data_IF_926051450071
#
_entry.id   IF_926051450071
#
_cell.length_a   1.000
_cell.length_b   1.000
_cell.length_c   1.000
_cell.angle_alpha   90.00
_cell.angle_beta   90.00
_cell.angle_gamma   90.00
#
_symmetry.space_group_name_H-M   'P 1'
#
loop_
_entity.id
_entity.type
_entity.pdbx_description
1 polymer ?
#
# COMPACT_ATOMS: atom_id res chain seq x y z
N UNK A 1 -28.77 -3.69 23.47
CA UNK A 1 -27.48 -4.32 22.45
C UNK A 1 -26.95 -5.69 22.99
N UNK A 2 -27.06 -6.69 22.47
CA UNK A 2 -26.60 -8.15 23.55
C UNK A 2 -24.89 -7.49 23.25
N UNK A 3 -24.08 -7.55 24.92
CA UNK A 3 -22.77 -7.02 24.90
C UNK A 3 -21.54 -7.43 23.77
N UNK A 4 -21.82 -8.94 23.47
CA UNK A 4 -21.07 -9.77 22.06
C UNK A 4 -21.19 -8.86 20.85
N UNK A 5 -21.95 -7.87 20.75
CA UNK A 5 -22.16 -7.14 19.53
C UNK A 5 -21.78 -6.14 19.22
N UNK A 6 -21.68 -5.42 20.92
CA UNK A 6 -20.95 -4.16 21.63
C UNK A 6 -19.46 -4.44 21.04
N UNK A 7 -18.81 -5.74 21.76
CA UNK A 7 -18.04 -5.93 21.92
C UNK A 7 -17.43 -6.09 20.83
N UNK A 8 -17.77 -6.91 19.72
CA UNK A 8 -17.39 -6.59 18.11
C UNK A 8 -16.96 -5.53 17.19
N UNK A 9 -18.30 -4.19 17.47
CA UNK A 9 -17.96 -3.07 17.51
C UNK A 9 -17.43 -2.28 17.56
N UNK A 10 -16.99 -2.67 18.99
CA UNK A 10 -15.51 -1.70 19.39
C UNK A 10 -13.87 -2.63 18.94
N UNK A 11 -14.15 -3.86 18.49
CA UNK A 11 -12.60 -4.23 18.43
C UNK A 11 -12.32 -3.98 16.29
N UNK A 12 -13.32 -3.42 15.76
CA UNK A 12 -12.97 -2.82 14.38
C UNK A 12 -13.31 -1.65 14.08
N UNK A 13 -13.06 -0.64 13.23
CA UNK A 13 -13.56 0.16 12.24
C UNK A 13 -14.57 0.00 11.44
N UNK A 14 -13.83 -1.40 10.71
CA UNK A 14 -14.82 -1.21 9.24
C UNK A 14 -14.74 -2.90 9.33
N UNK A 15 -15.82 -3.59 8.99
CA UNK A 15 -15.76 -5.59 8.96
C UNK A 15 -16.63 -5.54 7.43
N UNK A 16 -16.17 -6.85 7.30
CA UNK A 16 -17.00 -7.41 6.61
C UNK A 16 -18.00 -8.51 6.60
N UNK A 17 -18.83 -8.50 5.94
CA UNK A 17 -19.95 -9.48 6.65
C UNK A 17 -19.69 -10.95 6.78
N UNK A 18 -18.32 -11.26 6.24
CA UNK A 18 -17.86 -12.45 6.48
C UNK A 18 -16.89 -12.54 7.62
N UNK A 19 -16.34 -11.22 8.85
CA UNK A 19 -15.82 -11.15 9.94
C UNK A 19 -17.03 -11.21 10.96
N UNK A 20 -17.98 -10.60 10.45
CA UNK A 20 -19.54 -10.52 11.34
C UNK A 20 -19.41 -12.51 11.71
N UNK A 21 -19.56 -13.34 10.60
CA UNK A 21 -20.31 -14.60 10.46
C UNK A 21 -19.16 -15.02 11.45
N UNK A 22 -17.40 -15.18 11.28
CA UNK A 22 -16.53 -15.37 12.04
C UNK A 22 -16.77 -15.51 13.32
N UNK A 23 -16.93 -14.25 13.64
CA UNK A 23 -17.44 -14.17 15.07
C UNK A 23 -18.60 -14.48 15.66
N UNK A 24 -19.29 -14.63 14.87
CA UNK A 24 -21.02 -14.97 15.21
C UNK A 24 -21.07 -16.72 14.64
N UNK A 25 -20.63 -17.59 14.90
CA UNK A 25 -21.20 -18.64 13.78
C UNK A 25 -22.40 -19.07 13.83
N UNK A 26 -23.12 -18.55 14.61
CA UNK A 26 -24.60 -19.57 15.27
C UNK A 26 -25.50 -18.81 13.72
N UNK A 27 -25.04 -17.74 13.18
CA UNK A 27 -25.48 -16.64 11.97
C UNK A 27 -25.32 -17.66 10.46
N UNK A 28 -24.20 -18.28 10.17
CA UNK A 28 -23.56 -18.86 9.25
C UNK A 28 -24.92 -19.67 8.45
N UNK A 29 -25.85 -20.26 8.90
CA UNK A 29 -27.18 -21.12 8.06
C UNK A 29 -28.64 -19.77 8.35
N UNK A 30 -28.00 -19.15 9.28
CA UNK A 30 -29.03 -17.85 9.14
C UNK A 30 -28.94 -16.60 8.57
N UNK A 31 -28.86 -16.85 6.87
CA UNK A 31 -28.76 -15.59 6.40
C UNK A 31 -29.86 -14.46 6.82
N UNK A 32 -31.45 -14.93 6.82
CA UNK A 32 -32.39 -13.41 6.73
C UNK A 32 -32.23 -12.75 8.32
N UNK A 33 -31.80 -13.90 9.43
CA UNK A 33 -31.43 -13.55 10.53
C UNK A 33 -30.51 -12.47 10.36
N UNK A 34 -29.34 -12.42 10.27
CA UNK A 34 -27.86 -11.81 9.89
C UNK A 34 -28.12 -10.68 9.18
N UNK A 35 -29.09 -10.61 7.92
CA UNK A 35 -29.54 -9.54 7.28
C UNK A 35 -30.57 -8.39 7.87
N UNK A 36 -31.31 -9.05 8.61
CA UNK A 36 -32.10 -8.68 9.80
C UNK A 36 -31.21 -7.54 10.87
N UNK A 37 -30.47 -8.47 11.59
CA UNK A 37 -29.49 -7.78 12.32
C UNK A 37 -28.65 -6.33 11.58
N UNK A 38 -28.42 -6.84 10.55
CA UNK A 38 -27.49 -5.89 9.84
C UNK A 38 -28.05 -4.56 9.83
N UNK A 39 -29.45 -4.67 9.25
CA UNK A 39 -30.32 -3.60 8.53
C UNK A 39 -30.63 -2.89 10.08
N UNK A 40 -31.26 -3.43 10.96
CA UNK A 40 -31.65 -2.81 12.62
C UNK A 40 -30.41 -2.20 12.92
N UNK A 41 -28.78 -2.60 12.61
CA UNK A 41 -27.84 -1.10 12.99
C UNK A 41 -27.50 -0.60 12.44
N UNK A 42 -27.90 -0.68 10.62
CA UNK A 42 -28.07 0.67 9.85
C UNK A 42 -29.19 1.51 10.19
N UNK A 43 -30.61 1.44 10.61
CA UNK A 43 -31.04 1.86 10.75
C UNK A 43 -31.15 2.41 12.33
N UNK A 44 -30.62 1.73 13.22
CA UNK A 44 -29.63 2.80 14.58
C UNK A 44 -28.53 3.84 14.35
N UNK A 45 -27.76 3.65 13.23
CA UNK A 45 -26.87 4.14 12.89
C UNK A 45 -25.26 4.35 13.73
N UNK A 46 -25.23 2.64 13.96
CA UNK A 46 -24.78 2.19 14.79
C UNK A 46 -23.16 1.60 14.02
N UNK A 47 -23.64 1.13 12.49
CA UNK A 47 -23.12 1.53 11.73
C UNK A 47 -23.42 1.99 10.24
N UNK A 48 -22.70 2.17 9.25
CA UNK A 48 -22.67 2.60 7.84
C UNK A 48 -22.43 1.88 6.77
N UNK A 49 -23.05 1.13 5.93
CA UNK A 49 -22.70 0.56 4.50
C UNK A 49 -22.33 1.22 3.62
N UNK A 50 -20.99 0.85 3.62
CA UNK A 50 -19.48 1.44 2.66
C UNK A 50 -20.09 0.96 1.17
N UNK A 51 -20.25 -0.56 0.99
CA UNK A 51 -20.61 -1.35 -0.36
C UNK A 51 -20.98 -2.60 0.08
N UNK A 52 -21.13 -3.28 -0.93
CA UNK A 52 -21.78 -4.52 -0.50
C UNK A 52 -20.86 -5.50 0.13
N UNK A 53 -21.80 -5.76 1.28
CA UNK A 53 -21.05 -6.80 2.21
C UNK A 53 -19.90 -6.15 2.94
N UNK A 54 -19.31 -4.61 3.26
CA UNK A 54 -18.58 -3.96 3.69
C UNK A 54 -19.78 -2.94 4.75
N UNK A 55 -18.95 -2.74 5.99
CA UNK A 55 -19.51 -2.11 6.67
C UNK A 55 -18.66 -0.97 7.47
N UNK A 56 -18.83 0.12 8.04
CA UNK A 56 -17.77 0.69 8.62
C UNK A 56 -19.08 0.81 10.12
N UNK A 57 -18.29 0.97 11.32
CA UNK A 57 -18.80 1.28 12.62
C UNK A 57 -18.83 2.50 13.23
N UNK A 58 -19.87 3.01 13.46
CA UNK A 58 -19.75 4.46 13.74
C UNK A 58 -19.78 4.76 15.30
N UNK A 59 -18.66 5.21 15.84
CA UNK A 59 -18.33 5.51 17.49
C UNK A 59 -19.71 5.72 17.84
N UNK A 60 -19.89 5.59 19.26
CA UNK A 60 -20.95 6.11 20.24
C UNK A 60 -21.33 7.72 19.95
N UNK A 61 -20.16 8.32 19.82
CA UNK A 61 -20.32 9.87 20.36
C UNK A 61 -20.51 11.15 18.50
N UNK A 62 -20.49 9.74 17.45
CA UNK A 62 -20.20 10.77 16.10
C UNK A 62 -21.47 10.06 15.77
N UNK A 63 -22.37 11.01 14.92
CA UNK A 63 -23.17 10.84 13.67
C UNK A 63 -23.03 10.59 12.22
N UNK A 64 -23.68 8.89 11.88
CA UNK A 64 -23.48 9.39 10.38
C UNK A 64 -23.79 10.24 9.45
N UNK A 65 -25.15 10.75 9.62
CA UNK A 65 -24.93 12.10 9.25
C UNK A 65 -24.70 13.47 9.09
N UNK A 66 -23.65 13.73 10.77
CA UNK A 66 -23.39 14.80 10.63
C UNK A 66 -21.79 15.14 9.92
N UNK A 67 -21.53 14.39 8.99
CA UNK A 67 -19.93 14.16 8.53
C UNK A 67 -19.16 14.32 9.31
N UNK A 68 -19.21 14.47 10.48
CA UNK A 68 -18.04 14.29 11.76
C UNK A 68 -17.22 13.25 11.82
N UNK A 69 -17.75 12.18 11.29
CA UNK A 69 -16.89 10.79 10.96
C UNK A 69 -16.55 10.66 9.81
N UNK A 70 -14.91 10.22 10.44
CA UNK A 70 -13.73 10.02 8.92
C UNK A 70 -14.13 8.70 9.33
N UNK A 71 -14.15 7.69 8.18
CA UNK A 71 -13.87 6.48 8.46
C UNK A 71 -12.26 6.37 8.21
N UNK A 72 -11.42 5.14 9.11
CA UNK A 72 -9.87 4.92 8.66
C UNK A 72 -9.91 4.30 7.13
N UNK A 73 -9.92 5.39 6.43
CA UNK A 73 -8.99 5.20 4.96
C UNK A 73 -8.50 3.31 5.10
N UNK A 74 -7.23 2.93 5.91
CA UNK A 74 -6.33 2.34 5.60
C UNK A 74 -7.16 0.71 6.04
N UNK A 75 -8.12 0.87 7.36
CA UNK A 75 -8.76 -0.09 7.49
C UNK A 75 -10.00 -0.07 6.55
N UNK A 76 -10.43 0.75 5.77
CA UNK A 76 -11.55 0.04 4.76
C UNK A 76 -11.19 -0.43 3.21
N UNK A 77 -9.69 0.17 3.37
CA UNK A 77 -8.80 -0.36 1.60
C UNK A 77 -8.84 -2.06 2.19
N UNK A 78 -8.36 -1.97 3.57
CA UNK A 78 -8.33 -3.81 3.65
C UNK A 78 -9.44 -4.64 3.76
N UNK A 79 -10.70 -4.40 3.69
CA UNK A 79 -11.36 -4.77 3.93
C UNK A 79 -12.50 -5.01 2.35
N UNK A 80 -12.25 -3.99 1.38
CA UNK A 80 -12.40 -4.17 0.15
C UNK A 80 -12.10 -5.30 -0.98
N UNK A 81 -11.17 -6.47 -0.26
CA UNK A 81 -10.94 -7.30 -0.45
C UNK A 81 -10.53 -8.51 0.25
N UNK A 82 -11.03 -9.93 0.38
CA UNK A 82 -10.61 -10.88 1.50
C UNK A 82 -9.05 -10.79 1.52
N UNK A 83 -7.89 -10.62 0.99
CA UNK A 83 -6.67 -10.79 0.58
C UNK A 83 -5.94 -9.61 0.70
N UNK A 84 -6.66 -8.34 0.55
CA UNK A 84 -6.53 -7.14 0.61
C UNK A 84 -5.03 -6.61 1.47
N UNK A 85 -4.00 -6.18 0.77
CA UNK A 85 -3.30 -5.68 0.80
C UNK A 85 -2.44 -4.56 0.49
N UNK A 86 -2.63 -3.68 1.73
CA UNK A 86 -2.17 -2.20 1.69
C UNK A 86 -0.47 -2.09 0.48
N UNK A 87 -0.56 -1.16 -0.64
CA UNK A 87 0.88 -1.20 -0.92
C UNK A 87 0.84 -0.07 -1.69
N UNK A 88 2.31 -0.03 -2.15
CA UNK A 88 2.68 1.49 -2.38
C UNK A 88 3.15 2.63 -2.07
N UNK A 89 2.28 3.82 -2.99
CA UNK A 89 2.44 5.06 -1.99
C UNK A 89 1.41 5.01 -0.72
N UNK A 90 0.31 4.04 -1.09
CA UNK A 90 -0.51 3.76 0.86
C UNK A 90 0.12 3.53 1.18
N UNK A 91 0.95 2.08 1.27
CA UNK A 91 1.96 1.64 2.54
C UNK A 91 3.45 2.75 2.88
N UNK A 92 3.65 3.36 2.13
CA UNK A 92 4.54 4.73 2.62
C UNK A 92 3.79 5.80 3.25
N UNK A 93 2.51 6.20 2.42
CA UNK A 93 1.14 7.01 3.77
C UNK A 93 1.35 6.22 5.32
N UNK A 94 1.25 5.08 4.93
CA UNK A 94 0.72 4.15 6.15
C UNK A 94 1.89 4.61 7.34
N UNK A 95 3.48 4.35 6.37
CA UNK A 95 4.74 4.47 7.53
C UNK A 95 4.70 5.86 7.81
N UNK A 96 4.39 6.99 7.40
CA UNK A 96 4.13 8.17 7.65
C UNK A 96 5.68 8.61 6.79
N UNK A 97 5.68 8.27 5.40
CA UNK A 97 7.11 8.47 4.72
C UNK A 97 6.42 9.12 3.44
N UNK A 98 5.09 9.59 3.10
CA UNK A 98 4.80 10.02 2.23
C UNK A 98 5.28 11.57 2.48
N UNK A 99 5.34 12.17 1.41
CA UNK A 99 5.57 13.83 1.41
C UNK A 99 4.20 14.76 1.16
N UNK A 100 3.75 14.25 0.44
CA UNK A 100 2.03 15.07 0.22
C UNK A 100 1.38 14.38 0.47
N UNK A 101 -0.25 15.18 1.20
CA UNK A 101 -1.62 14.46 1.94
C UNK A 101 -1.47 13.62 0.31
N UNK A 102 -2.35 12.61 0.03
CA UNK A 102 -3.50 12.68 -0.70
C UNK A 102 -4.62 11.61 -0.44
N UNK A 103 -5.84 11.92 -1.18
CA UNK A 103 -7.32 10.82 -0.79
C UNK A 103 -7.29 9.57 -1.82
N UNK A 104 -5.87 8.86 -2.61
CA UNK A 104 -6.61 7.68 -3.27
C UNK A 104 -5.60 6.83 -1.98
N UNK A 105 -6.30 5.42 -2.11
CA UNK A 105 -5.66 3.93 -1.58
C UNK A 105 -5.27 3.34 -2.05
N UNK A 106 -4.63 2.54 -2.26
CA UNK A 106 -3.90 1.49 -3.46
C UNK A 106 -4.25 0.13 -2.67
N UNK A 107 -4.87 -0.50 -2.53
CA UNK A 107 -4.76 -2.05 -2.23
C UNK A 107 -4.34 -2.57 -3.35
N UNK A 108 -3.50 -4.07 -2.96
CA UNK A 108 -2.84 -4.86 -3.73
C UNK A 108 -4.27 -6.72 -3.67
N UNK A 109 -4.41 -7.02 -4.52
CA UNK A 109 -5.12 -8.34 -4.56
C UNK A 109 -4.73 -9.20 -5.68
N UNK A 110 -4.89 -10.25 -5.48
CA UNK A 110 -5.12 -11.61 -6.36
C UNK A 110 -6.59 -12.02 -6.50
N UNK A 111 -7.37 -12.41 -6.01
CA UNK A 111 -9.05 -12.45 -5.82
C UNK A 111 -9.43 -11.52 -7.20
N UNK A 112 -9.10 -10.34 -7.66
CA UNK A 112 -10.06 -9.54 -8.98
C UNK A 112 -8.91 -10.03 -9.82
N UNK A 113 -9.46 -9.79 -11.10
CA UNK A 113 -8.77 -10.03 -12.45
C UNK A 113 -8.65 -8.64 -13.42
N UNK A 114 -9.40 -7.70 -12.50
CA UNK A 114 -9.50 -6.21 -13.32
C UNK A 114 -9.10 -4.61 -12.28
N UNK A 115 -8.48 -4.09 -12.37
CA UNK A 115 -8.29 -2.93 -11.62
C UNK A 115 -9.85 -2.00 -10.91
N UNK A 116 -10.39 -1.91 -10.18
CA UNK A 116 -11.22 -1.59 -9.85
C UNK A 116 -11.09 -0.13 -9.11
N UNK A 117 -12.02 0.76 -9.39
CA UNK A 117 -11.73 2.18 -8.53
C UNK A 117 -12.96 1.98 -7.71
N UNK A 118 -13.42 2.90 -6.31
CA UNK A 118 -14.35 2.84 -5.57
C UNK A 118 -14.08 4.45 -5.35
N UNK A 119 -15.21 4.73 -4.72
CA UNK A 119 -14.76 6.23 -3.93
C UNK A 119 -15.87 6.19 -3.14
N UNK A 120 -15.48 6.55 -1.34
CA UNK A 120 -16.17 6.56 -0.87
C UNK A 120 -15.77 7.63 0.61
N UNK A 121 -16.51 8.65 1.11
CA UNK A 121 -16.10 9.60 1.81
C UNK A 121 -14.65 10.70 1.22
N UNK A 122 -15.16 11.17 0.13
CA UNK A 122 -14.02 12.10 -0.42
C UNK A 122 -12.51 11.10 -0.63
N UNK A 123 -12.38 10.29 -0.42
CA UNK A 123 -11.38 9.02 -0.30
C UNK A 123 -11.47 8.27 -1.93
N UNK A 124 -10.45 7.61 -2.77
CA UNK A 124 -10.40 7.27 -3.75
C UNK A 124 -9.40 5.88 -3.25
N UNK A 125 -10.21 4.60 -3.83
CA UNK A 125 -9.72 3.67 -3.19
C UNK A 125 -9.62 2.61 -4.87
N UNK A 126 -8.14 2.33 -4.83
CA UNK A 126 -7.70 1.44 -6.28
C UNK A 126 -7.05 0.27 -5.90
N UNK A 127 -7.68 -0.62 -6.45
CA UNK A 127 -7.16 -2.38 -6.50
C UNK A 127 -5.95 -2.33 -7.41
N UNK A 128 -4.95 -3.07 -7.30
CA UNK A 128 -4.10 -3.38 -7.96
C UNK A 128 -3.84 -4.71 -7.80
N UNK A 129 -3.12 -5.24 -9.13
CA UNK A 129 -3.06 -6.79 -9.30
C UNK A 129 -1.04 -7.48 -8.07
N UNK A 130 -1.26 -8.48 -7.69
CA UNK A 130 -0.03 -9.02 -7.18
C UNK A 130 1.12 -9.02 -8.52
N UNK A 131 1.96 -8.65 -8.36
CA UNK A 131 3.17 -8.80 -9.45
C UNK A 131 3.34 -10.19 -10.06
N UNK A 132 3.34 -10.10 -11.22
CA UNK A 132 3.06 -11.72 -11.97
C UNK A 132 3.85 -12.56 -11.67
N UNK A 133 5.04 -12.20 -10.99
CA UNK A 133 6.26 -12.80 -10.53
C UNK A 133 6.25 -14.01 -9.36
N UNK A 134 5.22 -13.07 -8.25
CA UNK A 134 4.96 -13.29 -7.23
C UNK A 134 3.87 -14.30 -7.22
N UNK A 135 2.87 -14.40 -8.04
CA UNK A 135 1.91 -15.18 -8.58
C UNK A 135 2.44 -16.21 -9.21
N UNK A 136 3.23 -16.03 -9.83
CA UNK A 136 3.84 -17.93 -11.11
C UNK A 136 4.85 -18.36 -9.26
N UNK A 137 5.22 -17.97 -8.20
CA UNK A 137 6.42 -18.31 -7.51
C UNK A 137 5.71 -18.57 -6.00
N UNK A 138 4.15 -18.33 -6.11
CA UNK A 138 3.71 -18.54 -4.89
C UNK A 138 4.30 -17.60 -4.09
N UNK A 139 4.53 -16.60 -4.05
CA UNK A 139 5.27 -15.78 -3.23
C UNK A 139 4.20 -14.24 -2.74
N UNK A 140 2.51 -14.28 -2.65
CA UNK A 140 2.07 -13.01 -2.72
C UNK A 140 2.25 -12.50 -1.72
N UNK A 141 2.47 -13.80 -0.16
CA UNK A 141 2.35 -13.23 1.06
C UNK A 141 4.44 -12.75 0.81
N UNK A 142 4.64 -12.56 0.33
CA UNK A 142 6.16 -12.06 0.49
C UNK A 142 6.46 -10.86 1.33
N UNK A 143 7.01 -10.57 2.15
CA UNK A 143 7.10 -9.20 2.43
C UNK A 143 5.53 -8.68 3.30
N UNK A 144 4.65 -9.26 3.92
CA UNK A 144 3.46 -9.08 3.94
C UNK A 144 3.60 -8.81 5.32
N UNK A 145 3.43 -7.66 6.46
CA UNK A 145 3.20 -7.27 8.14
C UNK A 145 1.72 -7.42 7.84
N UNK A 146 1.17 -7.72 9.41
CA UNK A 146 -0.04 -7.27 9.66
C UNK A 146 0.49 -6.21 10.83
N UNK A 147 -0.38 -4.82 11.02
CA UNK A 147 0.19 -3.50 11.73
C UNK A 147 -1.56 -3.35 12.03
N UNK A 148 -1.22 -2.75 13.16
CA UNK A 148 -2.45 -2.20 13.72
C UNK A 148 -2.77 -0.45 13.16
N UNK A 149 -3.77 -0.21 12.69
CA UNK A 149 -4.65 0.99 12.12
C UNK A 149 -5.68 1.31 12.77
N UNK A 150 -5.24 2.32 14.11
CA UNK A 150 -6.46 2.96 14.87
C UNK A 150 -6.74 1.44 15.86
N UNK A 151 -7.88 0.92 15.37
CA UNK A 151 -8.09 -0.45 16.30
C UNK A 151 -8.90 -1.62 15.31
N UNK A 152 -7.72 -1.58 14.29
CA UNK A 152 -8.24 -2.85 13.51
C UNK A 152 -6.71 -2.97 12.86
N UNK A 153 -6.36 -4.61 12.82
CA UNK A 153 -5.20 -4.84 12.31
C UNK A 153 -5.59 -5.05 10.57
N UNK A 154 -4.19 -4.76 9.96
CA UNK A 154 -4.45 -4.00 8.87
C UNK A 154 -2.56 -5.39 7.88
N UNK A 155 -3.26 -5.44 6.48
CA UNK A 155 -2.35 -5.97 6.07
C UNK A 155 -1.79 -4.92 5.21
N UNK A 156 0.08 -4.71 5.04
CA UNK A 156 0.55 -4.19 4.65
C UNK A 156 2.02 -3.82 3.95
N UNK A 157 2.14 -4.44 2.80
CA UNK A 157 4.00 -4.83 2.64
C UNK A 157 5.05 -3.74 2.98
N UNK A 158 5.57 -4.80 3.61
CA UNK A 158 6.94 -4.02 4.40
C UNK A 158 7.67 -2.97 3.88
N UNK A 159 8.48 -2.12 4.84
CA UNK A 159 9.02 -1.15 4.22
C UNK A 159 9.81 -0.77 3.18
N UNK A 160 10.63 -2.41 3.17
CA UNK A 160 11.82 -2.80 1.96
C UNK A 160 10.82 -3.61 0.67
N UNK A 161 10.15 -4.29 1.14
CA UNK A 161 9.15 -4.60 -0.38
C UNK A 161 7.96 -3.19 -1.11
N UNK A 162 7.83 -2.32 -0.01
CA UNK A 162 7.33 -1.04 -0.36
C UNK A 162 8.07 -0.42 -1.25
N UNK A 163 9.51 -0.20 -0.93
CA UNK A 163 10.22 0.26 -1.60
C UNK A 163 10.73 0.00 -3.07
N UNK A 164 10.92 -1.52 -3.67
CA UNK A 164 10.88 -1.74 -4.58
C UNK A 164 9.56 -1.44 -5.27
N UNK A 165 8.14 -2.24 -4.80
CA UNK A 165 7.09 -2.18 -5.36
C UNK A 165 6.85 -0.90 -6.14
N UNK A 166 7.65 0.32 -5.32
CA UNK A 166 7.12 1.72 -5.72
C UNK A 166 7.96 2.18 -6.97
N UNK A 167 9.16 1.62 -7.49
CA UNK A 167 10.35 1.40 -8.60
C UNK A 167 9.98 0.34 -9.61
N UNK A 168 9.16 -0.28 -9.15
CA UNK A 168 8.61 -0.91 -10.34
C UNK A 168 7.48 -0.98 -10.71
N UNK A 169 6.60 -0.19 -10.35
CA UNK A 169 5.30 0.08 -10.82
C UNK A 169 4.85 1.84 -10.92
N UNK A 170 5.85 2.43 -11.05
CA UNK A 170 5.75 3.95 -10.37
C UNK A 170 4.25 4.89 -10.92
N UNK A 171 3.86 3.80 -12.11
CA UNK A 171 2.09 4.56 -12.56
C UNK A 171 1.56 4.89 -11.30
N UNK A 172 1.61 4.09 -10.58
CA UNK A 172 0.64 3.70 -9.56
C UNK A 172 1.31 4.81 -8.35
N UNK A 173 2.02 5.10 -8.52
CA UNK A 173 2.44 6.89 -7.46
C UNK A 173 1.52 7.89 -8.16
N UNK A 174 1.20 8.17 -9.48
CA UNK A 174 0.14 9.35 -9.97
C UNK A 174 1.10 10.78 -8.98
N UNK A 175 2.78 10.66 -8.98
CA UNK A 175 3.72 11.53 -8.70
C UNK A 175 4.56 11.79 -9.83
N UNK A 176 5.10 13.32 -9.66
CA UNK A 176 6.18 12.88 -10.00
C UNK A 176 7.45 12.32 -9.57
N UNK A 177 8.50 12.29 -10.33
CA UNK A 177 10.15 11.23 -9.54
C UNK A 177 10.59 12.04 -8.41
N UNK A 178 10.57 13.65 -8.29
CA UNK A 178 10.78 14.32 -7.29
C UNK A 178 10.34 13.83 -6.00
N UNK A 179 8.87 13.89 -6.04
CA UNK A 179 8.02 13.46 -4.96
C UNK A 179 8.17 12.08 -4.24
N UNK A 180 8.35 11.00 -5.50
CA UNK A 180 9.06 9.57 -5.06
C UNK A 180 10.40 9.28 -4.32
N UNK A 181 11.26 10.44 -5.27
CA UNK A 181 12.48 10.56 -4.24
C UNK A 181 11.93 10.86 -2.69
N UNK A 182 11.61 12.18 -2.30
CA UNK A 182 11.06 12.54 -1.22
C UNK A 182 10.59 11.63 -0.14
N UNK A 183 9.84 11.15 -0.61
CA UNK A 183 9.30 9.82 0.02
C UNK A 183 10.04 8.86 0.31
N UNK A 184 11.03 8.03 -0.71
CA UNK A 184 11.35 7.00 -0.76
C UNK A 184 12.85 7.48 0.65
N UNK A 185 13.76 8.56 0.52
CA UNK A 185 14.50 9.49 1.24
C UNK A 185 14.11 9.45 2.42
N UNK A 186 12.83 9.45 3.12
CA UNK A 186 12.68 9.25 4.60
C UNK A 186 12.12 7.76 4.82
N UNK A 187 12.28 6.40 3.86
CA UNK A 187 12.15 5.07 4.65
C UNK A 187 12.91 4.54 5.28
N UNK A 188 12.70 4.19 6.40
CA UNK A 188 13.50 3.51 6.98
C UNK A 188 13.62 1.99 6.56
N UNK A 189 14.36 1.62 6.16
CA UNK A 189 15.01 -0.13 5.65
C UNK A 189 15.55 -0.67 7.20
N UNK A 190 14.92 -1.83 7.38
CA UNK A 190 15.06 -2.49 8.62
C UNK A 190 16.12 -3.49 8.41
N UNK A 191 15.75 -3.98 6.93
CA UNK A 191 16.65 -5.01 6.29
C UNK A 191 16.70 -5.32 5.01
N UNK A 192 17.97 -4.59 4.93
CA UNK A 192 18.08 -4.25 3.45
C UNK A 192 18.34 -5.67 2.61
N UNK A 193 18.55 -6.80 3.04
CA UNK A 193 18.73 -7.97 2.34
C UNK A 193 17.56 -8.32 1.94
N UNK A 194 16.30 -8.24 2.29
CA UNK A 194 15.05 -8.32 1.76
C UNK A 194 15.27 -7.52 0.35
N UNK A 195 15.56 -6.28 0.17
CA UNK A 195 15.52 -5.57 -1.01
C UNK A 195 15.51 -6.50 -2.23
N UNK A 196 17.02 -6.99 -2.06
CA UNK A 196 17.98 -7.69 -3.11
C UNK A 196 16.94 -9.34 -3.31
N UNK A 197 16.49 -9.78 -2.26
CA UNK A 197 15.44 -10.72 -2.62
C UNK A 197 14.33 -10.39 -3.09
N UNK A 198 13.66 -9.83 -3.11
CA UNK A 198 12.60 -9.38 -3.50
C UNK A 198 12.74 -8.89 -5.61
N UNK A 199 14.21 -7.90 -5.38
CA UNK A 199 14.62 -7.79 -6.52
C UNK A 199 14.66 -8.95 -7.61
N UNK A 200 15.38 -9.50 -6.81
CA UNK A 200 16.03 -10.92 -7.20
C UNK A 200 14.77 -11.74 -7.87
N UNK A 201 13.39 -11.84 -6.92
CA UNK A 201 11.83 -12.70 -6.90
C UNK A 201 11.25 -11.45 -8.54
N UNK A 202 11.33 -10.58 -8.23
CA UNK A 202 10.78 -9.75 -9.67
C UNK A 202 10.93 -10.08 -11.14
N UNK A 203 13.02 -10.38 -11.05
CA UNK A 203 13.49 -10.84 -12.18
C UNK A 203 13.38 -9.72 -13.10
N UNK A 204 13.37 -8.44 -12.75
CA UNK A 204 13.00 -7.02 -13.91
C UNK A 204 14.27 -6.17 -13.59
N UNK A 205 15.29 -6.50 -14.79
CA UNK A 205 16.34 -5.89 -14.86
C UNK A 205 16.19 -3.99 -14.56
N UNK A 206 15.50 -3.90 -15.00
CA UNK A 206 15.35 -2.23 -15.14
C UNK A 206 14.52 -2.06 -13.95
N UNK A 207 13.95 -2.35 -13.13
CA UNK A 207 13.68 -2.51 -11.82
C UNK A 207 15.10 -2.51 -11.00
N UNK A 208 15.78 -3.12 -10.72
CA UNK A 208 16.86 -3.51 -10.84
C UNK A 208 17.78 -2.18 -10.36
N UNK A 209 17.67 -1.85 -11.94
CA UNK A 209 18.56 -0.52 -12.07
C UNK A 209 17.80 0.42 -11.47
N UNK A 210 16.56 0.90 -11.21
CA UNK A 210 15.97 2.06 -10.35
C UNK A 210 16.44 1.50 -8.98
N UNK A 211 15.98 0.41 -8.37
CA UNK A 211 16.16 0.20 -6.98
C UNK A 211 17.73 0.37 -6.61
N UNK A 212 18.76 0.04 -7.52
CA UNK A 212 20.13 0.28 -7.36
C UNK A 212 20.29 1.82 -6.81
N UNK A 213 19.90 2.42 -8.11
CA UNK A 213 20.13 4.13 -8.36
C UNK A 213 19.40 4.67 -6.69
N UNK A 214 18.19 4.22 -6.51
CA UNK A 214 17.54 4.95 -4.87
C UNK A 214 18.29 4.42 -3.95
N UNK A 215 18.58 3.26 -4.05
CA UNK A 215 19.60 2.89 -2.62
C UNK A 215 21.24 3.62 -2.66
N UNK A 216 21.44 3.50 -3.89
CA UNK A 216 23.15 4.43 -3.66
C UNK A 216 22.37 5.85 -3.05
N UNK A 217 21.53 6.71 -3.13
CA UNK A 217 20.99 7.94 -2.90
C UNK A 217 20.75 8.09 -1.90
N UNK A 218 20.09 6.81 -0.65
CA UNK A 218 19.64 7.57 0.41
C UNK A 218 20.89 6.27 1.61
N UNK A 219 21.85 5.56 0.51
CA UNK A 219 22.39 5.47 1.29
C UNK A 219 22.91 5.40 2.76
N UNK A 220 23.29 6.93 3.02
CA UNK A 220 23.81 7.24 4.37
C UNK A 220 22.73 7.36 5.72
N UNK A 221 21.94 7.95 4.70
CA UNK A 221 20.65 8.28 5.96
C UNK A 221 19.94 6.74 6.53
N UNK A 222 19.65 6.01 4.93
CA UNK A 222 19.56 4.90 5.61
C UNK A 222 20.36 3.66 6.06
N UNK A 223 21.59 3.69 5.91
CA UNK A 223 22.60 2.79 7.02
C UNK A 223 23.00 1.63 5.86
N UNK A 224 22.96 1.82 4.61
CA UNK A 224 23.05 0.86 3.19
C UNK A 224 24.01 0.56 3.31
N UNK A 225 24.37 -0.51 3.26
CA UNK A 225 26.09 -1.19 3.25
C UNK A 225 26.07 -1.54 1.74
N UNK A 226 27.58 -1.10 1.09
CA UNK A 226 27.44 -1.17 -0.19
C UNK A 226 27.46 -2.67 -0.61
N UNK A 227 27.74 -3.80 0.05
CA UNK A 227 27.25 -5.02 -0.12
C UNK A 227 26.00 -4.98 -0.72
N UNK A 228 25.16 -4.72 -0.49
CA UNK A 228 23.83 -4.53 -0.81
C UNK A 228 23.71 -4.06 -2.12
N UNK A 229 24.16 -2.73 -2.03
CA UNK A 229 24.12 -2.30 -3.60
C UNK A 229 24.76 -3.08 -4.85
N UNK A 230 25.73 -3.68 -4.37
CA UNK A 230 26.52 -4.50 -5.54
C UNK A 230 25.60 -5.93 -5.65
N UNK A 231 25.19 -6.24 -4.62
CA UNK A 231 23.89 -7.47 -4.89
C UNK A 231 23.21 -7.14 -5.87
N UNK A 232 22.39 -5.99 -5.71
CA UNK A 232 21.43 -5.35 -6.53
C UNK A 232 21.93 -4.69 -7.97
N UNK A 233 23.05 -4.94 -8.39
CA UNK A 233 23.80 -4.33 -9.36
C UNK A 233 23.78 -5.37 -10.33
N UNK A 234 24.06 -6.84 -9.60
CA UNK A 234 24.55 -7.93 -10.44
C UNK A 234 22.66 -8.45 -11.32
N UNK A 235 21.73 -7.75 -10.69
CA UNK A 235 20.52 -8.03 -11.31
C UNK A 235 20.30 -6.65 -12.16
N UNK A 236 21.15 -5.42 -12.36
CA UNK A 236 20.82 -4.55 -12.74
C UNK A 236 20.42 -4.31 -15.05
N UNK A 237 20.04 -3.71 -15.28
CA UNK A 237 20.23 -3.84 -16.88
C UNK A 237 21.45 -3.15 -17.14
N UNK A 238 21.54 -4.40 -18.24
CA UNK A 238 22.60 -4.23 -19.23
C UNK A 238 22.58 -3.42 -20.26
N UNK A 239 21.63 -3.29 -20.55
CA UNK A 239 21.33 -1.89 -21.56
C UNK A 239 20.25 -1.00 -21.14
N UNK A 240 20.88 0.31 -21.41
CA UNK A 240 19.79 2.10 -20.92
C UNK A 240 18.42 1.72 -21.24
N UNK A 241 18.13 2.13 -19.67
CA UNK A 241 16.64 2.17 -18.80
C UNK A 241 16.25 3.82 -19.06
N UNK A 242 14.73 3.77 -18.96
CA UNK A 242 14.52 4.86 -18.45
C UNK A 242 14.04 4.94 -17.28
N UNK A 243 14.58 6.06 -15.94
CA UNK A 243 13.62 6.10 -14.81
C UNK A 243 12.32 6.24 -15.24
N UNK A 244 11.86 7.31 -15.79
CA UNK A 244 10.78 7.94 -16.74
C UNK A 244 10.81 7.54 -18.29
N UNK A 245 9.66 6.20 -18.50
CA UNK A 245 9.53 6.14 -19.65
C UNK A 245 8.90 7.21 -20.88
N UNK A 246 7.76 7.92 -19.73
CA UNK A 246 7.05 9.27 -20.62
C UNK A 246 7.78 10.19 -20.51
N UNK A 247 8.59 10.32 -19.82
CA UNK A 247 10.12 11.72 -20.11
C UNK A 247 11.44 11.39 -21.10
N UNK A 248 11.20 11.24 -22.41
CA UNK A 248 12.58 11.08 -23.10
C UNK A 248 13.52 12.62 -23.04
N UNK A 249 13.17 13.40 -22.93
CA UNK A 249 14.30 14.59 -23.13
C UNK A 249 14.71 15.07 -21.41
N UNK A 250 15.67 15.59 -21.56
CA UNK A 250 16.65 16.41 -20.61
C UNK A 250 16.80 15.07 -19.71
N UNK A 251 17.42 13.99 -19.50
CA UNK A 251 17.81 13.28 -19.11
C UNK A 251 19.60 12.89 -18.81
N UNK A 252 20.07 12.78 -17.68
CA UNK A 252 21.21 12.23 -17.71
C UNK A 252 21.32 10.86 -17.22
N UNK A 253 22.53 10.00 -18.15
CA UNK A 253 22.94 9.02 -17.82
C UNK A 253 23.58 8.51 -16.47
N UNK A 254 23.22 7.73 -16.04
CA UNK A 254 23.32 7.08 -14.67
C UNK A 254 24.21 5.65 -14.99
N UNK A 255 25.47 5.91 -15.24
CA UNK A 255 26.33 4.71 -16.15
C UNK A 255 26.28 3.71 -15.30
N UNK A 256 26.76 3.65 -13.88
CA UNK A 256 26.72 2.21 -13.04
C UNK A 256 25.62 1.60 -13.11
N UNK A 257 24.07 2.49 -13.05
CA UNK A 257 22.93 1.72 -13.35
C UNK A 257 22.23 1.17 -14.86
N UNK A 258 22.92 2.01 -15.90
CA UNK A 258 22.42 2.44 -17.14
C UNK A 258 21.03 2.65 -17.65
N UNK A 259 21.06 3.79 -16.64
CA UNK A 259 19.45 4.19 -16.14
C UNK A 259 19.64 5.87 -17.21
N UNK A 260 18.46 5.92 -17.33
CA UNK A 260 18.02 7.39 -17.72
C UNK A 260 17.46 8.37 -16.83
N UNK A 261 17.88 9.23 -16.16
CA UNK A 261 17.30 9.84 -14.98
C UNK A 261 16.99 11.39 -15.09
N UNK A 262 15.94 12.06 -14.97
CA UNK A 262 15.55 13.41 -15.35
C UNK A 262 16.79 14.26 -14.22
N UNK A 263 16.94 15.16 -15.40
CA UNK A 263 18.00 16.12 -14.70
C UNK A 263 17.46 16.64 -13.86
N UNK A 264 16.06 17.12 -13.03
CA UNK A 264 16.20 17.60 -12.16
C UNK A 264 16.11 16.71 -10.75
N UNK A 265 16.14 15.53 -10.98
CA UNK A 265 16.35 14.40 -9.69
C UNK A 265 17.78 14.64 -9.90
N UNK A 266 18.92 14.53 -10.80
CA UNK A 266 19.71 14.91 -10.66
C UNK A 266 20.56 15.98 -10.01
N UNK A 267 20.41 17.35 -10.62
CA UNK A 267 20.12 18.40 -10.59
C UNK A 267 19.82 18.80 -8.66
N UNK A 268 19.07 18.10 -8.52
CA UNK A 268 18.46 17.91 -6.94
C UNK A 268 19.82 17.96 -5.81
N UNK A 269 20.43 18.99 -5.42
CA UNK A 269 21.59 19.04 -4.34
C UNK A 269 20.52 19.55 -3.29
N UNK A 270 19.58 18.39 -2.27
CA UNK A 270 18.86 18.21 -1.44
C UNK A 270 19.52 19.04 0.26
N UNK A 271 21.09 19.04 -0.20
CA UNK A 271 22.15 19.76 0.90
C UNK A 271 22.02 21.25 0.89
N UNK A 272 21.91 21.58 -0.36
CA UNK A 272 21.74 23.26 -0.63
C UNK A 272 20.53 23.94 -0.07
N UNK A 273 19.36 23.17 0.54
CA UNK A 273 17.96 23.92 1.42
C UNK A 273 18.00 23.79 2.53
N UNK A 274 19.12 23.84 2.97
CA UNK A 274 18.84 23.93 4.83
C UNK A 274 20.27 24.51 5.02
#
# INVERSE_FOLDING_TARGET
MSNKIRDFFSSCSVFRREDLLDYFPQYQDKKSALRDLLNYHVEKGHILPVRRHVYAVVPPNCSAESGAYAVDPFALASKLSKDAVIGYHSALAFYGNLHSERYEYIYITAERKSKSIFEFAGNRYRSTQVPEALKKGHFEEFEVRKLSSINQEVRVTSPERTFVDVLDRPQFLGYDWEEIARSLDKAYLGNPEVLVEYVKLLGSKSTASRVGYFLERVKESAGIEESIIEQVLAYASQTVAYLDPSQKSKNVLSKKWNLMVPLSLDQSDWERIF
#
